data_IF_138984184472
#
_entry.id   IF_138984184472
#
_cell.length_a   1.000
_cell.length_b   1.000
_cell.length_c   1.000
_cell.angle_alpha   90.00
_cell.angle_beta   90.00
_cell.angle_gamma   90.00
#
_symmetry.space_group_name_H-M   'P 1'
#
loop_
_entity.id
_entity.type
_entity.pdbx_description
1 polymer ?
#
# COMPACT_ATOMS: atom_id res chain seq x y z
N UNK A 1 -22.11 10.67 -3.99
CA UNK A 1 -22.84 10.66 -5.04
C UNK A 1 -22.80 9.01 -5.36
N UNK A 2 -23.49 7.73 -5.71
CA UNK A 2 -23.38 6.37 -6.04
C UNK A 2 -23.98 6.31 -7.74
N UNK A 3 -23.14 5.57 -8.38
CA UNK A 3 -23.16 5.72 -9.94
C UNK A 3 -23.19 4.15 -10.31
N UNK A 4 -23.81 3.64 -10.82
CA UNK A 4 -23.52 1.82 -10.88
C UNK A 4 -23.37 1.65 -12.65
N UNK A 5 -22.87 1.21 -13.12
CA UNK A 5 -23.13 1.18 -14.46
C UNK A 5 -21.86 -0.01 -14.75
N UNK A 6 -22.58 -0.76 -16.17
CA UNK A 6 -22.11 -2.27 -16.33
C UNK A 6 -20.97 -1.88 -17.67
N UNK A 7 -19.75 -2.22 -17.62
CA UNK A 7 -18.66 -2.14 -18.73
C UNK A 7 -18.70 -3.84 -18.96
N UNK A 8 -18.26 -3.92 -20.32
CA UNK A 8 -18.41 -5.47 -20.89
C UNK A 8 -16.75 -5.45 -21.14
N UNK A 9 -15.99 -6.38 -20.59
CA UNK A 9 -14.52 -6.54 -20.37
C UNK A 9 -13.86 -6.76 -22.28
N UNK A 10 -13.48 -5.75 -22.86
CA UNK A 10 -12.50 -5.82 -23.59
C UNK A 10 -11.62 -7.06 -24.09
N UNK A 11 -10.56 -6.74 -25.25
CA UNK A 11 -9.64 -7.58 -25.25
C UNK A 11 -8.95 -8.00 -24.06
N UNK A 12 -8.18 -9.00 -24.06
CA UNK A 12 -7.46 -9.30 -22.42
C UNK A 12 -7.35 -8.69 -21.28
N UNK A 13 -8.71 -9.07 -20.81
CA UNK A 13 -9.49 -8.49 -19.70
C UNK A 13 -9.46 -6.92 -19.38
N UNK A 14 -9.12 -5.91 -20.41
CA UNK A 14 -9.78 -4.29 -20.23
C UNK A 14 -11.01 -4.07 -20.27
N UNK A 15 -11.13 -3.43 -18.92
CA UNK A 15 -12.25 -2.73 -18.56
C UNK A 15 -12.18 -0.73 -19.11
N UNK A 16 -12.97 -0.24 -20.19
CA UNK A 16 -13.13 1.09 -19.60
C UNK A 16 -14.10 1.47 -19.09
N UNK A 17 -13.39 2.44 -18.47
CA UNK A 17 -14.72 3.27 -17.49
C UNK A 17 -14.88 4.78 -18.18
N UNK A 18 -16.43 5.30 -18.07
CA UNK A 18 -16.72 6.07 -18.96
C UNK A 18 -15.70 7.24 -18.27
N UNK A 19 -15.57 8.30 -19.33
CA UNK A 19 -14.74 9.56 -18.72
C UNK A 19 -15.16 10.30 -17.96
N UNK A 20 -16.52 10.52 -17.60
CA UNK A 20 -16.93 11.47 -16.85
C UNK A 20 -16.72 11.04 -15.27
N UNK A 21 -16.69 9.60 -15.39
CA UNK A 21 -16.13 8.97 -13.98
C UNK A 21 -15.03 9.04 -13.79
N UNK A 22 -14.12 8.70 -14.93
CA UNK A 22 -12.55 8.71 -14.67
C UNK A 22 -12.09 10.29 -14.12
N UNK A 23 -12.72 11.33 -15.01
CA UNK A 23 -12.31 12.14 -14.25
C UNK A 23 -12.33 12.74 -12.71
N UNK A 24 -13.71 11.87 -12.21
CA UNK A 24 -14.21 12.27 -10.90
C UNK A 24 -13.50 11.64 -10.06
N UNK A 25 -12.99 10.61 -10.14
CA UNK A 25 -12.36 9.52 -9.16
C UNK A 25 -11.02 9.55 -9.72
N UNK A 26 -10.30 10.48 -10.17
CA UNK A 26 -8.87 10.76 -10.59
C UNK A 26 -8.03 9.85 -10.89
N UNK A 27 -8.99 9.14 -11.92
CA UNK A 27 -8.20 7.78 -12.77
C UNK A 27 -7.31 8.44 -14.14
N UNK A 28 -6.39 9.29 -13.71
CA UNK A 28 -5.64 10.16 -15.05
C UNK A 28 -4.04 9.72 -15.11
N UNK A 29 -3.65 9.73 -16.32
CA UNK A 29 -2.25 9.19 -16.73
C UNK A 29 -1.36 8.99 -15.47
N UNK A 30 -0.91 7.97 -14.87
CA UNK A 30 0.21 8.15 -14.05
C UNK A 30 -0.28 8.27 -12.53
N UNK A 31 -1.63 8.16 -12.29
CA UNK A 31 -2.33 8.16 -10.95
C UNK A 31 -2.00 6.76 -10.69
N UNK A 32 -1.81 6.24 -9.11
CA UNK A 32 -1.99 5.00 -8.61
C UNK A 32 -2.99 4.19 -7.80
N UNK A 33 -3.06 3.08 -8.45
CA UNK A 33 -4.32 2.39 -7.81
C UNK A 33 -4.14 1.23 -7.12
N UNK A 34 -4.66 0.79 -5.43
CA UNK A 34 -4.51 -0.34 -4.91
C UNK A 34 -5.49 -0.92 -5.72
N UNK A 35 -5.32 -2.64 -6.01
CA UNK A 35 -6.05 -3.91 -6.44
C UNK A 35 -6.17 -4.77 -6.03
N UNK A 36 -7.08 -5.09 -4.80
CA UNK A 36 -7.23 -6.13 -3.83
C UNK A 36 -7.95 -7.53 -4.66
N UNK A 37 -7.44 -7.96 -5.01
CA UNK A 37 -8.18 -9.44 -5.53
C UNK A 37 -8.19 -10.95 -5.04
N UNK A 38 -9.48 -10.96 -5.26
CA UNK A 38 -10.13 -11.87 -4.00
C UNK A 38 -10.82 -13.38 -5.50
N UNK A 39 -9.58 -14.28 -5.22
CA UNK A 39 -9.76 -14.99 -6.29
C UNK A 39 -10.95 -16.06 -6.08
N UNK A 40 -11.27 -16.57 -5.02
CA UNK A 40 -12.48 -17.30 -4.40
C UNK A 40 -13.69 -17.17 -4.27
N UNK A 41 -13.67 -15.28 -4.16
CA UNK A 41 -15.36 -14.57 -4.49
C UNK A 41 -14.90 -13.88 -5.94
N UNK A 42 -13.73 -14.54 -6.47
CA UNK A 42 -13.94 -13.39 -8.11
C UNK A 42 -14.49 -12.20 -8.14
N UNK A 43 -14.34 -11.42 -7.13
CA UNK A 43 -14.19 -9.91 -6.90
C UNK A 43 -12.90 -8.95 -6.68
N UNK A 44 -13.12 -7.95 -7.29
CA UNK A 44 -11.85 -6.85 -7.14
C UNK A 44 -12.42 -5.92 -6.63
N UNK A 45 -11.59 -5.19 -5.60
CA UNK A 45 -11.38 -3.86 -4.65
C UNK A 45 -10.36 -3.14 -5.28
N UNK A 46 -10.57 -1.88 -6.34
CA UNK A 46 -10.10 -0.68 -6.38
C UNK A 46 -10.00 0.75 -6.27
N UNK A 47 -8.65 0.99 -4.93
CA UNK A 47 -8.96 2.30 -4.93
C UNK A 47 -8.28 3.05 -5.31
N UNK A 48 -8.07 4.65 -5.30
CA UNK A 48 -6.91 5.15 -5.48
C UNK A 48 -6.20 5.39 -4.50
N UNK A 49 -5.12 5.49 -4.47
CA UNK A 49 -3.89 5.06 -3.29
C UNK A 49 -3.06 6.79 -3.54
N UNK A 50 -2.79 7.04 -4.91
CA UNK A 50 -2.20 7.98 -5.09
C UNK A 50 -2.47 9.23 -6.00
N UNK A 51 -2.19 10.24 -6.90
CA UNK A 51 -1.98 10.85 -8.08
C UNK A 51 -0.57 11.32 -8.42
N UNK A 52 -0.39 11.05 -9.56
CA UNK A 52 0.88 11.21 -10.26
C UNK A 52 2.31 12.14 -9.76
N UNK A 53 3.26 11.74 -9.07
CA UNK A 53 4.50 12.72 -8.99
C UNK A 53 4.76 12.13 -7.73
N UNK A 54 4.02 11.39 -6.89
CA UNK A 54 4.81 10.70 -5.79
C UNK A 54 5.73 9.41 -6.14
N UNK A 55 6.44 9.56 -4.88
CA UNK A 55 7.53 8.63 -4.83
C UNK A 55 7.05 7.20 -3.80
N UNK A 56 6.38 6.53 -4.62
CA UNK A 56 5.70 5.59 -4.11
C UNK A 56 6.55 3.85 -3.56
N UNK A 57 6.58 3.73 -2.20
CA UNK A 57 7.19 2.41 -2.30
C UNK A 57 6.16 1.50 -0.80
N UNK A 58 6.57 0.46 -1.31
CA UNK A 58 5.70 -0.85 -0.78
C UNK A 58 7.09 -0.71 0.28
N UNK A 59 6.54 -1.06 1.61
CA UNK A 59 7.34 -1.08 3.00
C UNK A 59 5.96 -2.96 3.31
N UNK A 60 7.09 -4.52 3.77
CA UNK A 60 6.46 -5.36 3.88
C UNK A 60 7.50 -5.04 5.56
N UNK A 61 7.10 -5.59 6.81
CA UNK A 61 7.33 -5.95 7.94
C UNK A 61 6.95 -7.22 8.89
N UNK A 62 8.06 -8.13 8.35
CA UNK A 62 7.32 -9.54 9.85
C UNK A 62 8.05 -8.65 10.93
N UNK A 63 6.79 -9.12 11.84
CA UNK A 63 7.01 -8.52 13.34
C UNK A 63 6.85 -9.55 14.70
N UNK A 64 7.24 -9.25 15.51
CA UNK A 64 6.42 -10.37 16.64
C UNK A 64 5.46 -9.98 17.27
N UNK A 65 4.10 -10.73 17.07
CA UNK A 65 2.87 -10.30 17.41
C UNK A 65 2.91 -9.91 18.95
N UNK A 66 3.10 -8.35 18.98
CA UNK A 66 2.92 -8.14 20.06
C UNK A 66 1.77 -6.85 20.24
N UNK A 67 1.11 -6.02 21.74
CA UNK A 67 0.41 -4.78 21.32
C UNK A 67 1.71 -4.01 21.17
N UNK A 68 1.43 -3.11 20.40
CA UNK A 68 1.61 -1.69 20.12
C UNK A 68 2.87 -1.87 19.06
N UNK A 69 3.21 -2.93 18.54
CA UNK A 69 3.91 -3.56 17.46
C UNK A 69 3.29 -2.20 16.04
N UNK A 70 2.56 -2.15 15.74
CA UNK A 70 2.16 -1.44 14.74
C UNK A 70 2.21 -0.24 14.86
N UNK A 71 1.95 0.60 16.30
CA UNK A 71 2.24 2.06 16.46
C UNK A 71 3.88 2.20 16.54
N UNK A 72 4.43 1.47 16.71
CA UNK A 72 6.12 1.52 16.90
C UNK A 72 6.74 1.67 15.16
N UNK A 73 6.23 0.73 14.03
CA UNK A 73 6.34 1.04 12.84
C UNK A 73 5.55 1.74 12.16
N UNK A 74 4.30 2.20 12.08
CA UNK A 74 3.57 3.66 11.83
C UNK A 74 4.32 5.07 12.43
N UNK A 75 4.57 5.15 13.52
CA UNK A 75 5.48 6.00 14.29
C UNK A 75 6.78 6.38 13.60
N UNK A 76 7.54 5.28 13.33
CA UNK A 76 8.88 5.48 12.54
C UNK A 76 8.39 6.19 11.38
N UNK A 77 7.73 5.64 10.34
CA UNK A 77 7.19 6.28 9.27
C UNK A 77 6.81 7.68 9.33
N UNK A 78 6.14 8.04 10.42
CA UNK A 78 5.82 9.34 10.89
C UNK A 78 6.86 10.54 10.90
N UNK A 79 7.69 9.60 11.99
CA UNK A 79 8.49 10.51 12.42
C UNK A 79 9.84 10.90 11.23
N UNK A 80 9.61 9.76 10.19
CA UNK A 80 10.64 10.29 8.88
C UNK A 80 10.23 10.71 7.91
N UNK A 81 8.75 11.47 8.42
CA UNK A 81 8.34 12.19 6.96
C UNK A 81 7.80 11.32 5.86
N UNK A 82 7.65 10.18 6.29
CA UNK A 82 6.82 9.29 5.30
C UNK A 82 4.99 8.95 5.38
N UNK A 83 4.51 9.27 4.42
CA UNK A 83 3.24 9.49 4.54
C UNK A 83 2.67 7.64 4.15
N UNK A 84 1.87 7.34 4.99
CA UNK A 84 0.78 6.24 4.97
C UNK A 84 0.00 6.16 3.90
N UNK A 85 0.01 5.79 2.82
CA UNK A 85 -1.31 5.90 2.01
C UNK A 85 -2.39 4.55 2.23
N UNK A 86 -2.01 3.30 2.51
CA UNK A 86 -2.10 1.99 2.31
C UNK A 86 -1.34 1.17 3.64
N UNK A 87 -2.08 0.38 4.76
CA UNK A 87 -1.09 -0.57 5.26
C UNK A 87 -2.54 -1.68 6.03
N UNK A 88 -1.97 -2.97 5.78
CA UNK A 88 -2.68 -3.88 6.23
C UNK A 88 -1.76 -4.82 7.33
N UNK A 89 -2.43 -5.75 8.12
CA UNK A 89 -1.38 -6.55 9.27
C UNK A 89 -2.17 -7.42 9.33
N UNK A 90 -1.47 -8.67 9.15
CA UNK A 90 -1.95 -9.90 9.22
C UNK A 90 -1.22 -10.81 9.76
N UNK A 91 -1.94 -11.69 10.44
CA UNK A 91 -1.75 -12.31 11.51
C UNK A 91 -0.85 -13.96 11.13
N UNK A 92 0.46 -14.27 11.26
CA UNK A 92 0.87 -15.46 10.92
C UNK A 92 0.56 -16.98 11.78
N UNK A 93 -0.42 -17.20 11.45
CA UNK A 93 -0.90 -17.97 12.60
C UNK A 93 -0.23 -19.21 13.45
N UNK A 94 0.67 -19.75 12.97
CA UNK A 94 1.31 -20.54 13.17
C UNK A 94 2.97 -20.08 13.70
N UNK A 95 3.43 -18.95 13.53
CA UNK A 95 4.68 -18.46 14.40
C UNK A 95 4.20 -17.44 14.93
N UNK A 96 3.55 -16.91 15.76
CA UNK A 96 3.42 -15.82 16.97
C UNK A 96 3.77 -14.67 15.99
N UNK A 97 3.88 -13.97 14.94
CA UNK A 97 4.36 -13.34 14.28
C UNK A 97 3.39 -12.44 13.30
N UNK A 98 3.69 -11.61 12.53
CA UNK A 98 2.53 -11.00 11.89
C UNK A 98 3.21 -10.16 10.93
N UNK A 99 2.64 -10.14 9.77
CA UNK A 99 3.21 -9.28 8.72
C UNK A 99 2.61 -7.73 8.39
N UNK A 100 3.10 -7.05 8.01
CA UNK A 100 2.93 -5.63 7.71
C UNK A 100 2.77 -5.33 6.79
N UNK A 101 1.78 -5.02 5.31
CA UNK A 101 2.32 -3.99 4.65
C UNK A 101 2.22 -3.17 4.58
N UNK A 102 2.76 -2.15 4.32
CA UNK A 102 2.25 -0.92 3.87
C UNK A 102 2.51 -0.17 2.30
N UNK A 103 1.86 0.77 1.88
CA UNK A 103 2.27 1.50 0.64
C UNK A 103 2.44 2.77 1.42
N UNK A 104 3.79 3.72 1.22
CA UNK A 104 4.12 4.91 1.12
C UNK A 104 4.49 5.99 0.19
N UNK A 105 4.36 7.22 0.39
CA UNK A 105 4.86 7.80 -0.26
C UNK A 105 5.94 8.33 0.79
N UNK A 106 7.01 8.61 -0.18
CA UNK A 106 8.48 9.04 0.45
C UNK A 106 8.75 10.56 -0.66
N UNK A 107 8.03 11.19 -1.22
CA UNK A 107 8.15 12.19 -1.84
C UNK A 107 8.39 13.72 -0.77
N UNK A 108 8.24 13.60 -0.07
CA UNK A 108 8.46 14.87 1.34
C UNK A 108 9.57 14.64 2.11
N UNK A 109 10.08 12.92 2.05
CA UNK A 109 10.93 12.07 2.99
C UNK A 109 12.40 11.99 2.03
N UNK A 110 13.45 12.92 3.09
CA UNK A 110 14.90 13.01 2.68
C UNK A 110 15.62 11.39 2.96
N UNK A 111 14.77 10.68 3.29
CA UNK A 111 15.90 9.68 3.74
C UNK A 111 15.77 8.52 2.81
N UNK A 112 16.81 7.59 2.68
CA UNK A 112 16.97 6.45 1.48
C UNK A 112 16.24 4.91 1.64
N UNK A 113 16.36 4.31 1.12
CA UNK A 113 15.33 3.31 1.81
C UNK A 113 16.15 2.76 2.16
N UNK A 114 17.62 2.22 2.14
CA UNK A 114 18.46 1.32 3.04
C UNK A 114 18.10 1.85 4.56
N UNK A 115 18.17 3.27 4.05
CA UNK A 115 18.19 4.20 5.74
C UNK A 115 16.77 4.11 6.43
N UNK A 116 15.84 3.66 5.39
CA UNK A 116 14.34 3.43 6.04
C UNK A 116 14.38 2.14 6.23
N UNK A 117 15.13 0.64 5.68
CA UNK A 117 15.03 -0.51 6.39
C UNK A 117 15.74 -0.35 7.38
N UNK A 118 16.85 -0.02 7.95
CA UNK A 118 17.82 0.17 9.08
C UNK A 118 16.74 0.68 10.22
N UNK A 119 16.04 1.99 9.91
CA UNK A 119 15.18 2.55 10.99
C UNK A 119 14.07 1.43 11.33
N UNK A 120 13.40 0.76 10.45
CA UNK A 120 12.86 -0.30 11.05
C UNK A 120 13.28 -1.45 11.52
N UNK A 121 14.46 -2.18 11.40
CA UNK A 121 15.15 -3.13 11.84
C UNK A 121 15.75 -2.79 13.55
N UNK A 122 15.74 -1.45 14.14
CA UNK A 122 16.04 -0.94 15.20
C UNK A 122 14.67 -1.67 16.42
N UNK A 123 13.65 -1.52 15.47
CA UNK A 123 12.14 -1.94 16.03
C UNK A 123 13.13 -3.36 16.75
N UNK A 124 12.61 -3.67 18.30
CA UNK A 124 13.14 -4.94 18.57
C UNK A 124 12.17 -6.13 18.10
N UNK A 125 11.12 -5.60 17.95
CA UNK A 125 9.90 -6.92 17.31
C UNK A 125 10.13 -7.29 16.08
N UNK A 126 10.30 -6.18 15.41
CA UNK A 126 11.23 -6.61 13.97
C UNK A 126 11.90 -7.59 13.48
N UNK A 127 11.63 -8.67 12.72
CA UNK A 127 12.16 -10.27 11.91
C UNK A 127 12.79 -9.97 11.20
N UNK A 128 12.07 -8.93 10.08
CA UNK A 128 12.71 -8.66 8.39
C UNK A 128 11.94 -7.48 8.38
N UNK A 129 12.68 -6.67 7.26
CA UNK A 129 11.73 -6.00 6.22
C UNK A 129 12.72 -6.27 4.89
N UNK A 130 11.22 -6.07 3.94
CA UNK A 130 11.73 -5.56 2.75
C UNK A 130 11.19 -3.96 2.19
N UNK A 131 11.67 -3.55 1.47
CA UNK A 131 11.49 -2.23 0.70
C UNK A 131 11.48 -2.08 -0.88
N UNK A 132 10.59 -2.14 -1.31
CA UNK A 132 10.27 -2.16 -2.84
C UNK A 132 10.05 -0.93 -3.31
N UNK A 133 10.80 -0.70 -4.59
CA UNK A 133 10.18 0.70 -5.39
C UNK A 133 8.94 0.41 -6.04
N UNK A 134 7.90 1.43 -6.26
CA UNK A 134 6.77 1.20 -7.34
C UNK A 134 7.01 2.04 -8.13
N UNK A 135 7.96 2.67 -8.27
CA UNK A 135 7.87 3.92 -9.65
C UNK A 135 9.01 3.46 -10.96
#
# INVERSE_FOLDING_TARGET
MREYFIVKVKENGKLEIPLEFAYEIGLVEGAYFLVEVDTDLKEMHVERVALPGKKLVEVEVIVEDKPGVLAKVSGTLGRLGINILFNEAEELESLGLSAIVAIVDMSESNISFDDLKKELEKIKEVKEVKVLDMT
#
